data_IF_319328280497
#
_entry.id   IF_319328280497
#
_cell.length_a   1.000
_cell.length_b   1.000
_cell.length_c   1.000
_cell.angle_alpha   90.00
_cell.angle_beta   90.00
_cell.angle_gamma   90.00
#
_symmetry.space_group_name_H-M   'P 1'
#
loop_
_entity.id
_entity.type
_entity.pdbx_description
1 polymer ?
#
# COMPACT_ATOMS: atom_id res chain seq x y z
N UNK A 1 -0.73 -37.88 7.86
CA UNK A 1 -1.55 -36.88 7.97
C UNK A 1 -1.69 -37.01 9.63
N UNK A 2 -2.03 -37.91 10.36
CA UNK A 2 -2.59 -37.69 11.87
C UNK A 2 -1.06 -36.97 12.66
N UNK A 3 -0.22 -37.72 12.26
CA UNK A 3 1.45 -37.23 12.84
C UNK A 3 1.32 -35.67 12.74
N UNK A 4 1.18 -35.28 11.65
CA UNK A 4 1.03 -34.10 11.33
C UNK A 4 0.64 -32.89 11.74
N UNK A 5 -0.97 -33.14 11.84
CA UNK A 5 -1.78 -32.66 12.79
C UNK A 5 -1.63 -32.77 14.71
N UNK A 6 -0.71 -33.59 14.95
CA UNK A 6 -0.78 -33.85 16.21
C UNK A 6 0.53 -33.03 16.52
N UNK A 7 1.31 -32.67 15.51
CA UNK A 7 2.63 -31.79 15.48
C UNK A 7 2.54 -30.54 15.15
N UNK A 8 1.29 -30.30 14.87
CA UNK A 8 0.99 -28.58 14.43
C UNK A 8 -0.11 -28.51 15.79
N UNK A 9 -0.95 -29.24 16.58
CA UNK A 9 -1.56 -29.30 17.46
C UNK A 9 -0.87 -28.95 18.62
N UNK A 10 0.01 -29.98 18.74
CA UNK A 10 1.02 -29.83 19.58
C UNK A 10 1.44 -28.40 20.12
N UNK A 11 2.03 -27.50 18.78
CA UNK A 11 2.75 -25.84 18.79
C UNK A 11 1.63 -25.27 19.44
N UNK A 12 0.24 -25.31 18.98
CA UNK A 12 -0.53 -24.50 18.64
C UNK A 12 -1.22 -24.27 20.21
N UNK A 13 -1.37 -25.73 20.74
CA UNK A 13 -1.33 -25.62 22.58
C UNK A 13 -0.54 -24.63 23.20
N UNK A 14 0.77 -25.45 23.07
CA UNK A 14 1.79 -24.51 23.67
C UNK A 14 1.71 -22.99 23.49
N UNK A 15 1.47 -22.46 22.39
CA UNK A 15 1.44 -21.03 22.33
C UNK A 15 0.09 -20.47 22.94
N UNK A 16 -1.05 -21.27 23.15
CA UNK A 16 -2.26 -21.09 24.04
C UNK A 16 -1.97 -20.94 25.76
N UNK A 17 -1.36 -21.80 26.14
CA UNK A 17 -0.79 -22.35 27.56
C UNK A 17 0.26 -20.80 27.49
N UNK A 18 1.15 -21.07 26.83
CA UNK A 18 1.74 -19.69 27.07
C UNK A 18 1.60 -18.06 26.72
N UNK A 19 0.33 -18.25 26.66
CA UNK A 19 -0.49 -17.08 26.14
C UNK A 19 -0.32 -15.75 27.10
N UNK A 20 -0.04 -14.80 27.44
CA UNK A 20 -0.60 -13.84 28.12
C UNK A 20 -1.91 -13.12 27.86
N UNK A 21 -3.31 -13.89 27.46
CA UNK A 21 -4.01 -13.10 27.48
C UNK A 21 -4.66 -12.41 28.42
N UNK A 22 -4.49 -11.28 28.63
CA UNK A 22 -5.26 -10.59 29.32
C UNK A 22 -6.85 -9.84 29.15
N UNK A 23 -7.91 -10.54 30.65
CA UNK A 23 -9.06 -9.57 29.99
C UNK A 23 -10.29 -10.28 30.53
N UNK A 24 -11.50 -9.87 30.90
CA UNK A 24 -12.84 -10.59 30.67
C UNK A 24 -13.27 -11.54 29.79
N UNK A 25 -12.50 -11.51 28.59
CA UNK A 25 -13.24 -12.28 26.88
C UNK A 25 -12.67 -13.96 27.86
N UNK A 26 -13.31 -15.07 27.15
CA UNK A 26 -13.31 -16.05 27.21
C UNK A 26 -11.80 -16.42 26.13
N UNK A 27 -10.73 -16.88 27.03
CA UNK A 27 -9.37 -17.40 26.32
C UNK A 27 -9.67 -18.01 24.80
N UNK A 28 -10.31 -18.67 25.10
CA UNK A 28 -10.37 -19.56 23.43
C UNK A 28 -11.41 -18.93 22.22
N UNK A 29 -12.21 -17.47 22.19
CA UNK A 29 -12.62 -16.37 21.78
C UNK A 29 -11.50 -15.72 21.10
N UNK A 30 -10.76 -15.01 22.20
CA UNK A 30 -9.92 -14.38 22.12
C UNK A 30 -8.68 -14.93 21.27
N UNK A 31 -8.33 -16.07 21.52
CA UNK A 31 -7.08 -17.19 20.72
C UNK A 31 -7.65 -17.12 19.08
N UNK A 32 -9.19 -17.57 18.93
CA UNK A 32 -9.56 -17.67 17.86
C UNK A 32 -9.72 -16.42 16.84
N UNK A 33 -9.98 -15.21 17.65
CA UNK A 33 -9.31 -13.83 16.57
C UNK A 33 -8.47 -13.87 16.42
N UNK A 34 -7.12 -14.32 17.07
CA UNK A 34 -5.47 -13.88 16.87
C UNK A 34 -5.06 -15.02 15.63
N UNK A 35 -5.91 -16.95 15.61
CA UNK A 35 -5.86 -17.29 14.72
C UNK A 35 -6.05 -16.98 13.33
N UNK A 36 -7.15 -16.23 13.52
CA UNK A 36 -8.08 -15.75 12.62
C UNK A 36 -6.55 -14.60 11.51
N UNK A 37 -5.99 -14.08 12.62
CA UNK A 37 -5.42 -12.36 12.15
C UNK A 37 -3.83 -13.39 11.70
N UNK A 38 -3.56 -13.93 12.47
CA UNK A 38 -2.02 -14.89 12.25
C UNK A 38 -2.27 -15.44 10.94
N UNK A 39 -3.49 -15.66 10.24
CA UNK A 39 -3.68 -17.17 9.57
C UNK A 39 -4.04 -16.30 8.02
N UNK A 40 -3.63 -14.70 8.07
CA UNK A 40 -3.23 -14.63 7.06
C UNK A 40 -1.59 -14.46 6.40
N UNK A 41 -0.83 -15.42 6.75
CA UNK A 41 0.49 -15.64 6.85
C UNK A 41 0.34 -16.57 5.31
N UNK A 42 1.28 -16.51 4.79
CA UNK A 42 1.57 -17.29 3.58
C UNK A 42 2.05 -18.80 4.05
N UNK A 43 3.11 -19.05 4.93
CA UNK A 43 3.40 -20.61 5.24
C UNK A 43 3.15 -20.64 6.98
N UNK A 44 3.08 -21.95 7.42
CA UNK A 44 2.86 -22.55 8.75
C UNK A 44 3.63 -22.18 9.66
N UNK A 45 4.98 -22.32 9.42
CA UNK A 45 5.73 -21.34 10.35
C UNK A 45 5.20 -20.26 10.07
N UNK A 46 5.60 -18.97 9.00
CA UNK A 46 5.19 -17.46 9.31
C UNK A 46 4.17 -17.36 10.67
N UNK A 47 2.81 -18.32 10.19
CA UNK A 47 1.50 -18.52 11.01
C UNK A 47 1.94 -18.42 12.51
N UNK A 48 2.64 -19.58 13.07
CA UNK A 48 2.84 -19.55 13.88
C UNK A 48 3.82 -18.65 15.22
N UNK A 49 4.85 -18.32 14.05
CA UNK A 49 5.53 -16.67 14.63
C UNK A 49 4.39 -15.83 14.65
N UNK A 50 3.89 -15.55 13.97
CA UNK A 50 2.88 -14.55 14.18
C UNK A 50 1.81 -14.34 14.87
N UNK A 51 1.51 -15.88 15.23
CA UNK A 51 0.46 -15.96 16.37
C UNK A 51 1.21 -15.63 17.81
N UNK A 52 1.85 -16.41 17.98
CA UNK A 52 3.10 -16.25 19.18
C UNK A 52 3.22 -14.78 19.39
N UNK A 53 3.67 -13.92 18.73
CA UNK A 53 3.60 -12.05 18.80
C UNK A 53 2.22 -11.59 19.21
N UNK A 54 1.33 -12.28 18.73
CA UNK A 54 -0.06 -11.81 18.82
C UNK A 54 -0.31 -11.78 19.88
N UNK A 55 -0.10 -13.29 20.70
CA UNK A 55 -0.66 -13.66 22.09
C UNK A 55 0.33 -13.43 22.89
N UNK A 56 1.66 -12.67 22.57
CA UNK A 56 2.89 -12.32 23.42
C UNK A 56 2.88 -13.63 24.40
N UNK A 57 3.11 -14.84 23.56
CA UNK A 57 3.50 -16.24 23.77
C UNK A 57 5.39 -16.20 23.55
N UNK A 58 6.16 -16.69 24.04
CA UNK A 58 7.86 -16.88 23.96
C UNK A 58 8.55 -18.27 23.64
N UNK A 59 8.11 -18.60 22.39
CA UNK A 59 8.06 -19.19 21.68
C UNK A 59 10.08 -19.56 21.68
N UNK A 60 10.99 -19.54 22.48
CA UNK A 60 12.34 -19.75 22.69
C UNK A 60 12.55 -21.18 23.37
N UNK A 61 11.67 -21.43 24.34
CA UNK A 61 11.08 -22.61 25.04
C UNK A 61 10.67 -24.00 24.34
N UNK A 62 9.54 -23.12 22.82
CA UNK A 62 9.24 -24.72 22.09
C UNK A 62 10.17 -25.22 21.24
N UNK A 63 11.27 -24.84 20.99
CA UNK A 63 12.59 -24.94 19.69
C UNK A 63 13.28 -26.06 20.48
N UNK A 64 13.32 -26.25 21.56
CA UNK A 64 14.26 -27.05 22.42
C UNK A 64 14.41 -28.58 22.25
N UNK A 65 12.47 -29.24 21.87
CA UNK A 65 12.02 -30.53 21.79
C UNK A 65 11.11 -30.82 20.61
N UNK A 66 9.85 -29.85 20.64
CA UNK A 66 8.89 -29.88 19.52
C UNK A 66 8.70 -29.08 18.14
N UNK A 67 10.03 -27.79 18.65
CA UNK A 67 10.13 -26.77 17.41
C UNK A 67 10.99 -27.88 16.43
N UNK A 68 11.85 -28.52 16.43
CA UNK A 68 12.58 -29.55 15.19
C UNK A 68 11.42 -30.00 14.45
N UNK A 69 10.96 -30.94 15.07
CA UNK A 69 9.76 -31.57 14.06
C UNK A 69 8.82 -30.99 13.58
N UNK A 70 7.91 -29.83 13.94
CA UNK A 70 7.58 -28.53 13.54
C UNK A 70 8.51 -28.14 12.78
N UNK A 71 8.84 -27.81 12.65
CA UNK A 71 9.89 -27.36 11.13
C UNK A 71 10.45 -28.03 10.23
N UNK A 72 10.55 -29.20 10.56
CA UNK A 72 10.54 -30.60 9.29
C UNK A 72 9.73 -30.34 8.62
N UNK A 73 7.88 -30.83 9.09
CA UNK A 73 6.64 -30.51 8.94
C UNK A 73 6.58 -29.55 7.93
N UNK A 74 6.85 -27.89 8.49
CA UNK A 74 6.14 -26.80 7.84
C UNK A 74 6.28 -26.80 6.19
N UNK A 75 7.11 -27.46 5.78
CA UNK A 75 7.54 -26.99 4.47
C UNK A 75 7.06 -28.83 3.67
N UNK A 76 6.10 -29.36 4.38
CA UNK A 76 5.35 -30.03 3.26
C UNK A 76 4.28 -29.98 2.88
N UNK A 77 3.71 -30.97 1.36
CA UNK A 77 2.36 -30.09 1.18
C UNK A 77 1.05 -31.02 2.18
N UNK A 78 1.35 -32.12 3.03
CA UNK A 78 0.48 -32.22 3.77
C UNK A 78 0.42 -31.15 5.13
N UNK A 79 1.56 -30.42 5.43
CA UNK A 79 1.37 -29.75 6.26
C UNK A 79 0.59 -27.93 5.84
N UNK A 80 0.48 -27.91 4.53
CA UNK A 80 0.04 -26.87 3.86
C UNK A 80 -1.55 -26.90 3.79
N UNK A 81 -1.60 -28.32 3.63
CA UNK A 81 -3.37 -28.82 3.80
C UNK A 81 -4.00 -27.92 5.26
N UNK A 82 -3.14 -28.75 5.79
CA UNK A 82 -3.57 -28.75 7.39
C UNK A 82 -3.24 -27.21 8.07
N UNK A 83 -2.34 -26.43 7.59
CA UNK A 83 -2.87 -25.32 7.42
C UNK A 83 -3.65 -24.27 6.76
N UNK A 84 -4.31 -24.60 5.63
CA UNK A 84 -5.52 -24.16 4.79
C UNK A 84 -6.89 -24.47 5.83
N UNK A 85 -6.79 -25.91 6.35
CA UNK A 85 -7.78 -26.38 7.27
C UNK A 85 -8.24 -25.58 8.42
N UNK A 86 -7.08 -25.27 9.21
CA UNK A 86 -6.63 -24.09 9.85
C UNK A 86 -7.64 -22.43 9.90
N UNK A 87 -6.98 -22.27 8.43
CA UNK A 87 -7.80 -20.74 8.47
C UNK A 87 -9.32 -20.98 8.30
N UNK A 88 -9.98 -22.46 7.55
CA UNK A 88 -11.14 -22.10 7.68
C UNK A 88 -12.01 -22.40 9.15
N UNK A 89 -11.50 -22.95 9.87
CA UNK A 89 -12.35 -23.50 11.35
C UNK A 89 -11.09 -23.20 12.28
N UNK A 90 -11.20 -21.48 12.27
CA UNK A 90 -10.06 -21.01 13.73
C UNK A 90 -10.72 -21.70 15.14
N UNK A 91 -11.68 -21.12 15.10
CA UNK A 91 -12.55 -21.78 16.35
C UNK A 91 -12.44 -23.00 16.74
N UNK A 92 -12.42 -23.70 15.92
CA UNK A 92 -12.29 -25.37 16.20
C UNK A 92 -11.16 -25.26 16.50
N UNK A 93 -9.70 -24.93 16.06
CA UNK A 93 -9.02 -25.02 15.90
C UNK A 93 -7.73 -24.46 17.55
N UNK A 94 -9.11 -23.37 18.13
CA UNK A 94 -8.63 -22.65 19.39
C UNK A 94 -9.23 -23.64 20.17
N UNK A 95 -10.59 -24.49 20.32
CA UNK A 95 -11.12 -25.58 20.81
C UNK A 95 -10.41 -26.31 21.28
N UNK A 96 -9.48 -27.10 20.12
CA UNK A 96 -8.74 -28.41 20.24
C UNK A 96 -7.73 -27.73 21.37
N UNK A 97 -7.20 -26.45 20.80
CA UNK A 97 -5.63 -26.30 21.56
C UNK A 97 -5.78 -25.66 22.98
N UNK A 98 -6.99 -25.50 22.89
CA UNK A 98 -7.65 -25.16 24.75
C UNK A 98 -7.60 -26.24 25.57
N UNK A 99 -7.71 -27.35 24.93
CA UNK A 99 -8.42 -29.01 25.46
C UNK A 99 -7.30 -29.26 26.47
N UNK A 100 -7.41 -29.50 27.64
CA UNK A 100 -6.46 -29.89 28.95
C UNK A 100 -5.48 -31.05 28.91
N UNK A 101 -5.77 -31.81 28.23
CA UNK A 101 -4.94 -33.10 27.70
C UNK A 101 -4.59 -33.08 26.27
N UNK A 102 -3.46 -34.23 26.46
CA UNK A 102 -3.34 -34.48 24.53
C UNK A 102 -3.89 -35.68 24.51
N UNK A 103 -4.20 -36.44 25.28
CA UNK A 103 -5.23 -37.31 25.10
C UNK A 103 -6.51 -36.76 23.91
N UNK A 104 -7.25 -36.36 24.42
CA UNK A 104 -8.26 -35.62 23.77
C UNK A 104 -7.96 -34.68 22.71
N UNK A 105 -6.93 -34.05 22.43
CA UNK A 105 -6.28 -33.78 21.07
C UNK A 105 -6.17 -34.57 20.02
N UNK A 106 -5.50 -35.54 20.36
CA UNK A 106 -5.44 -36.95 19.61
C UNK A 106 -6.75 -37.76 19.06
N UNK A 107 -7.90 -37.41 20.04
CA UNK A 107 -9.32 -38.04 20.14
C UNK A 107 -9.97 -36.76 18.99
N UNK A 108 -9.63 -35.24 19.33
CA UNK A 108 -10.33 -34.37 18.34
C UNK A 108 -9.89 -34.47 16.99
N UNK A 109 -8.65 -34.61 17.07
CA UNK A 109 -7.91 -34.52 15.33
C UNK A 109 -8.34 -36.13 14.70
N UNK A 110 -8.56 -36.74 15.01
CA UNK A 110 -9.00 -38.14 14.41
C UNK A 110 -10.16 -37.94 13.87
N UNK A 111 -11.14 -36.78 13.72
CA UNK A 111 -12.46 -36.68 12.99
C UNK A 111 -11.66 -35.64 12.29
N UNK A 112 -10.57 -35.24 11.47
CA UNK A 112 -10.84 -33.96 10.96
C UNK A 112 -10.31 -34.69 9.37
N UNK A 113 -11.13 -34.34 8.49
CA UNK A 113 -10.83 -34.37 7.27
C UNK A 113 -10.09 -33.14 6.96
N UNK A 114 -9.17 -33.46 5.92
CA UNK A 114 -8.49 -32.61 5.01
C UNK A 114 -8.02 -33.10 3.66
N UNK A 115 -8.99 -31.90 3.08
CA UNK A 115 -9.23 -31.62 1.82
C UNK A 115 -7.77 -30.94 0.94
N UNK A 116 -7.73 -31.81 -0.25
CA UNK A 116 -6.67 -30.87 -0.93
C UNK A 116 -6.54 -29.78 -1.72
N UNK A 117 -5.28 -28.88 -1.06
CA UNK A 117 -5.45 -27.57 -1.90
C UNK A 117 -4.00 -27.97 -2.66
N UNK A 118 -4.00 -27.42 -4.20
CA UNK A 118 -3.03 -26.82 -5.14
C UNK A 118 -1.93 -25.82 -4.36
N UNK A 119 -1.00 -25.66 -4.40
CA UNK A 119 0.29 -24.68 -4.26
C UNK A 119 0.35 -23.64 -5.46
N UNK A 120 -0.17 -24.06 -6.62
CA UNK A 120 0.20 -23.16 -7.85
C UNK A 120 -1.28 -22.67 -8.23
N UNK A 121 -0.95 -21.79 -9.17
CA UNK A 121 -2.39 -21.40 -10.05
C UNK A 121 -1.89 -19.55 -10.26
N UNK A 122 -2.96 -19.16 -11.06
CA UNK A 122 -3.36 -17.84 -11.55
C UNK A 122 -4.22 -17.25 -10.84
N UNK A 123 -3.59 -15.77 -10.81
CA UNK A 123 -4.83 -15.08 -9.80
C UNK A 123 -6.01 -14.34 -11.21
N UNK A 124 -7.08 -14.32 -10.71
CA UNK A 124 -7.82 -14.03 -11.48
C UNK A 124 -7.75 -12.61 -12.24
N UNK A 125 -7.90 -12.23 -13.43
CA UNK A 125 -7.14 -11.59 -14.72
C UNK A 125 -8.04 -10.36 -13.95
N UNK A 126 -7.36 -9.19 -14.44
CA UNK A 126 -7.84 -8.30 -14.03
C UNK A 126 -8.58 -7.63 -14.73
N UNK A 127 -9.64 -6.89 -14.20
CA UNK A 127 -11.14 -5.87 -15.68
C UNK A 127 -10.23 -5.03 -16.56
N UNK A 128 -11.06 -4.48 -17.23
CA UNK A 128 -10.40 -3.30 -17.90
C UNK A 128 -11.10 -2.37 -17.80
N UNK A 129 -9.99 -1.30 -17.65
CA UNK A 129 -10.29 0.00 -17.34
C UNK A 129 -11.02 0.81 -18.49
N UNK A 130 -11.36 1.98 -18.05
CA UNK A 130 -11.56 3.12 -18.75
C UNK A 130 -10.21 3.47 -19.70
N UNK A 131 -9.60 4.02 -18.82
CA UNK A 131 -7.92 4.19 -19.17
C UNK A 131 -6.75 3.53 -18.67
N UNK A 132 -6.82 2.30 -19.69
CA UNK A 132 -5.83 1.32 -19.44
C UNK A 132 -4.01 2.29 -19.69
N UNK A 133 -3.56 1.38 -19.17
CA UNK A 133 -1.76 1.86 -18.65
C UNK A 133 -0.89 1.16 -18.88
N UNK A 134 -0.24 1.09 -19.73
CA UNK A 134 0.98 0.36 -19.57
C UNK A 134 2.34 1.19 -19.26
N UNK A 135 3.11 0.40 -18.42
CA UNK A 135 4.16 0.83 -17.94
C UNK A 135 5.64 -0.39 -17.67
N UNK A 136 6.55 0.29 -18.63
CA UNK A 136 7.35 -0.45 -19.25
C UNK A 136 8.91 -0.35 -18.50
N UNK A 137 9.40 -0.80 -17.51
CA UNK A 137 10.61 -0.53 -16.64
C UNK A 137 11.67 -0.18 -17.63
N UNK A 138 12.39 0.86 -17.70
CA UNK A 138 13.75 1.36 -17.86
C UNK A 138 15.05 1.26 -17.16
N UNK A 139 15.13 1.17 -15.81
CA UNK A 139 15.42 1.45 -14.97
C UNK A 139 15.00 0.11 -13.79
N UNK A 140 15.91 -0.48 -12.70
CA UNK A 140 15.04 -0.77 -11.09
C UNK A 140 13.74 -0.14 -10.82
N UNK A 141 12.79 -0.40 -10.39
CA UNK A 141 11.40 0.14 -10.36
C UNK A 141 11.58 -0.21 -8.65
N UNK A 142 11.85 0.79 -7.93
CA UNK A 142 11.73 0.23 -6.48
C UNK A 142 9.79 0.88 -6.02
N UNK A 143 9.30 0.31 -5.15
CA UNK A 143 8.24 0.74 -4.51
C UNK A 143 8.58 1.43 -3.10
N UNK A 144 9.00 0.43 -2.32
CA UNK A 144 9.01 0.08 -0.84
C UNK A 144 7.42 -0.79 -0.39
N UNK A 145 7.40 -1.55 0.34
CA UNK A 145 7.36 -2.32 1.37
C UNK A 145 6.88 -1.82 2.71
N UNK A 146 5.46 -2.07 3.36
CA UNK A 146 5.82 -1.45 4.96
C UNK A 146 6.31 -2.46 5.54
N UNK A 147 6.66 -3.79 5.27
CA UNK A 147 7.77 -4.46 5.53
C UNK A 147 9.01 -4.70 5.13
N UNK A 148 10.26 -4.58 6.68
CA UNK A 148 11.31 -4.57 6.07
C UNK A 148 11.66 -5.60 6.68
N UNK A 149 12.81 -6.60 6.06
CA UNK A 149 13.66 -7.51 6.46
C UNK A 149 15.30 -6.90 6.94
N UNK A 150 14.83 -6.72 7.86
CA UNK A 150 16.47 -6.06 8.66
C UNK A 150 17.06 -4.76 8.20
N UNK A 151 18.05 -4.78 7.40
CA UNK A 151 18.24 -3.48 6.63
C UNK A 151 17.66 -3.59 5.62
N UNK A 152 17.16 -4.34 4.62
CA UNK A 152 16.15 -4.67 3.24
C UNK A 152 15.01 -4.14 3.22
N UNK A 153 14.69 -3.31 2.36
CA UNK A 153 13.58 -2.64 1.88
C UNK A 153 12.99 -3.82 0.96
N UNK A 154 11.88 -4.41 1.27
CA UNK A 154 11.15 -5.48 0.45
C UNK A 154 9.88 -4.75 -0.94
N UNK A 155 10.13 -5.66 -1.88
CA UNK A 155 8.71 -4.92 -2.83
C UNK A 155 7.60 -4.86 -2.29
N UNK A 156 6.57 -4.07 -2.38
CA UNK A 156 5.40 -4.41 -2.15
C UNK A 156 4.57 -5.71 -2.71
N UNK A 157 4.30 -6.48 -1.83
CA UNK A 157 3.46 -7.79 -2.33
C UNK A 157 1.73 -7.41 -1.68
N UNK A 158 0.79 -8.13 -2.62
CA UNK A 158 -0.29 -8.49 -2.02
C UNK A 158 -0.69 -10.02 -2.05
N UNK A 159 -1.94 -10.33 -1.15
CA UNK A 159 -2.50 -11.63 -0.86
C UNK A 159 -3.72 -12.02 -2.17
N UNK A 160 -3.48 -12.99 -2.83
CA UNK A 160 -4.31 -12.77 -3.94
C UNK A 160 -4.90 -14.30 -4.02
N UNK A 161 -6.07 -14.98 -4.31
CA UNK A 161 -6.32 -16.45 -4.87
C UNK A 161 -6.27 -16.12 -5.78
N UNK A 162 -5.56 -17.96 -6.24
CA UNK A 162 -5.40 -17.94 -7.50
C UNK A 162 -6.75 -19.11 -7.62
N UNK A 163 -6.62 -19.26 -9.29
CA UNK A 163 -7.73 -20.32 -9.73
C UNK A 163 -8.07 -21.77 -9.30
N UNK A 164 -6.63 -22.16 -8.83
CA UNK A 164 -6.49 -23.43 -7.56
C UNK A 164 -7.10 -23.43 -6.35
N UNK A 165 -7.26 -21.66 -5.84
CA UNK A 165 -7.92 -21.83 -4.34
C UNK A 165 -6.12 -22.10 -3.45
N UNK A 166 -4.87 -21.85 -4.16
CA UNK A 166 -4.10 -21.35 -3.18
C UNK A 166 -4.11 -19.82 -2.87
N UNK A 167 -3.60 -19.51 -2.22
CA UNK A 167 -2.98 -18.12 -1.77
C UNK A 167 -1.36 -17.89 -2.33
N UNK A 168 -1.59 -16.24 -3.14
CA UNK A 168 -0.78 -16.18 -3.76
C UNK A 168 -0.06 -14.92 -3.56
N UNK A 169 1.13 -14.41 -2.85
CA UNK A 169 2.02 -13.61 -2.84
C UNK A 169 2.72 -12.61 -4.05
N UNK A 170 1.81 -11.50 -4.57
CA UNK A 170 2.68 -10.77 -5.89
C UNK A 170 2.64 -10.03 -5.73
N UNK A 171 3.87 -9.13 -6.53
CA UNK A 171 4.10 -7.99 -6.42
C UNK A 171 3.13 -7.28 -6.82
N UNK A 172 3.26 -5.50 -6.86
CA UNK A 172 2.37 -4.94 -7.69
C UNK A 172 2.88 -3.34 -7.01
N UNK A 173 3.03 -2.54 -8.28
CA UNK A 173 2.88 -1.33 -7.84
C UNK A 173 1.66 -0.36 -7.55
N UNK A 174 1.08 0.57 -6.55
CA UNK A 174 0.09 0.88 -6.10
C UNK A 174 -0.76 1.76 -6.73
N UNK A 175 -1.34 2.20 -7.39
CA UNK A 175 -2.43 2.99 -7.64
C UNK A 175 -2.46 4.00 -6.88
N UNK A 176 -2.10 4.20 -5.66
CA UNK A 176 -2.35 5.85 -5.26
C UNK A 176 -0.81 6.01 -4.74
N UNK A 177 0.29 5.20 -5.37
CA UNK A 177 1.66 5.67 -5.54
C UNK A 177 1.73 6.67 -7.41
N UNK A 178 1.14 6.50 -8.15
CA UNK A 178 0.95 6.73 -9.43
C UNK A 178 0.06 8.20 -9.35
N UNK A 179 -0.89 7.58 -8.12
CA UNK A 179 -1.65 9.12 -8.01
C UNK A 179 -1.30 9.98 -7.65
N UNK A 180 -0.71 9.52 -6.15
CA UNK A 180 0.33 10.98 -5.64
C UNK A 180 1.66 11.53 -6.41
N UNK A 181 2.01 10.74 -7.89
CA UNK A 181 2.93 11.14 -8.41
C UNK A 181 3.06 12.07 -9.53
N UNK A 182 1.33 12.10 -9.78
CA UNK A 182 0.92 12.55 -10.90
C UNK A 182 0.02 13.93 -10.37
N UNK A 183 -0.16 13.84 -8.81
CA UNK A 183 -0.99 14.64 -8.08
C UNK A 183 0.44 16.01 -7.74
N UNK A 184 1.65 15.51 -7.43
CA UNK A 184 2.96 16.20 -7.42
C UNK A 184 3.34 16.91 -8.61
N UNK A 185 3.13 16.53 -9.82
CA UNK A 185 2.85 17.23 -10.98
C UNK A 185 2.11 17.87 -11.22
N UNK A 186 1.10 17.54 -11.59
CA UNK A 186 -0.03 18.77 -11.37
C UNK A 186 0.03 20.11 -10.38
N UNK A 187 0.50 19.88 -9.55
CA UNK A 187 0.49 20.49 -8.26
C UNK A 187 1.45 21.81 -8.86
N UNK A 188 2.56 21.29 -9.10
CA UNK A 188 3.73 22.26 -10.38
C UNK A 188 3.17 22.62 -11.49
N UNK A 189 1.88 22.05 -12.09
CA UNK A 189 1.95 22.33 -13.20
C UNK A 189 0.78 23.68 -13.32
N UNK A 190 0.03 23.23 -12.01
CA UNK A 190 -1.12 24.38 -11.34
C UNK A 190 -0.41 26.04 -10.93
N UNK A 191 0.32 25.48 -10.17
CA UNK A 191 1.35 26.56 -9.14
C UNK A 191 2.28 27.42 -10.52
N UNK A 192 2.62 27.43 -11.74
CA UNK A 192 3.61 27.95 -12.65
C UNK A 192 2.10 28.52 -13.80
N UNK A 193 1.34 27.70 -13.87
CA UNK A 193 -0.18 28.52 -15.00
C UNK A 193 -0.82 29.49 -14.05
N UNK A 194 -0.76 29.43 -12.28
CA UNK A 194 -0.87 30.76 -11.42
C UNK A 194 -0.04 31.80 -11.67
N UNK A 195 1.41 31.66 -11.89
CA UNK A 195 2.57 32.34 -11.44
C UNK A 195 3.00 32.44 -10.73
N UNK A 196 2.64 31.42 -9.63
CA UNK A 196 3.05 31.35 -8.45
C UNK A 196 4.77 30.64 -8.67
N UNK A 197 5.67 31.23 -7.80
CA UNK A 197 7.29 30.76 -8.21
C UNK A 197 7.68 30.30 -6.76
N UNK A 198 8.29 29.09 -6.56
CA UNK A 198 8.92 28.88 -5.74
C UNK A 198 9.73 29.35 -4.94
N UNK A 199 9.69 30.08 -3.46
CA UNK A 199 10.72 30.76 -2.74
C UNK A 199 11.00 29.29 -1.22
N UNK A 200 12.23 29.63 -0.98
CA UNK A 200 12.57 28.64 0.51
C UNK A 200 12.57 29.79 0.89
N UNK A 201 12.99 31.15 0.90
CA UNK A 201 13.08 32.51 2.08
C UNK A 201 11.78 32.66 2.15
N UNK A 202 10.97 33.05 1.30
CA UNK A 202 9.42 33.25 1.53
C UNK A 202 8.18 32.45 0.67
N UNK A 203 8.00 31.36 0.85
CA UNK A 203 7.19 30.43 0.60
C UNK A 203 5.99 31.03 0.25
N UNK A 204 5.70 31.38 -1.36
CA UNK A 204 4.50 32.13 -1.26
C UNK A 204 2.83 31.42 -0.61
N UNK A 205 3.00 29.66 -0.71
CA UNK A 205 2.13 29.22 -0.35
C UNK A 205 1.85 28.89 1.39
N UNK A 206 0.89 28.89 1.63
CA UNK A 206 1.00 28.40 2.98
C UNK A 206 1.43 27.01 3.42
N UNK A 207 1.29 26.72 4.79
CA UNK A 207 2.02 24.95 4.89
C UNK A 207 0.73 24.48 4.58
N UNK A 208 -0.54 24.38 5.23
CA UNK A 208 -1.77 23.47 5.24
C UNK A 208 -1.96 23.33 3.50
N UNK A 209 -2.01 24.55 2.71
CA UNK A 209 -2.27 24.05 0.90
C UNK A 209 -1.24 23.08 -0.05
N UNK A 210 0.17 23.50 1.05
CA UNK A 210 1.01 22.86 0.68
C UNK A 210 1.07 21.32 0.39
N UNK A 211 0.33 20.97 1.86
CA UNK A 211 0.05 19.64 1.95
C UNK A 211 -1.56 18.98 1.11
N UNK A 212 -2.20 19.68 0.90
CA UNK A 212 -3.54 19.56 0.50
C UNK A 212 -3.30 19.52 -1.48
N UNK A 213 -2.39 20.20 -2.08
CA UNK A 213 -2.24 20.19 -3.07
C UNK A 213 -1.01 18.73 -3.57
N UNK A 214 -0.22 18.79 -2.74
CA UNK A 214 1.10 17.53 -2.39
C UNK A 214 0.80 16.27 -2.25
N UNK A 215 0.30 16.14 -0.63
CA UNK A 215 0.09 15.02 0.07
C UNK A 215 -1.54 14.70 0.03
N UNK A 216 -2.28 15.40 -0.64
CA UNK A 216 -3.70 15.16 -0.21
C UNK A 216 -3.97 15.58 0.50
N UNK A 217 -3.44 16.54 1.94
CA UNK A 217 -3.76 17.11 3.25
C UNK A 217 -3.58 16.61 4.18
N UNK A 218 -3.92 17.21 5.02
CA UNK A 218 -3.54 16.94 6.42
C UNK A 218 -4.59 16.83 7.48
N UNK A 219 -4.23 16.11 8.33
CA UNK A 219 -5.87 15.56 9.11
C UNK A 219 -5.63 16.17 10.44
N UNK A 220 -5.24 17.13 10.67
CA UNK A 220 -5.48 18.16 11.94
C UNK A 220 -7.12 18.90 12.30
N UNK A 221 -7.14 18.55 13.57
CA UNK A 221 -8.51 18.83 13.99
C UNK A 221 -8.20 20.44 14.59
N UNK A 222 -7.43 21.35 14.74
CA UNK A 222 -7.25 22.55 15.55
C UNK A 222 -6.05 23.93 14.62
N UNK A 223 -5.95 23.06 13.21
CA UNK A 223 -4.86 23.82 12.36
C UNK A 223 -5.69 25.77 12.20
N UNK A 224 -5.05 26.43 11.69
CA UNK A 224 -5.73 27.74 10.90
C UNK A 224 -6.56 27.28 9.21
N UNK A 225 -6.26 26.21 9.07
CA UNK A 225 -6.35 25.42 7.55
C UNK A 225 -7.94 25.15 8.13
N UNK A 226 -8.09 24.16 9.38
CA UNK A 226 -9.70 23.68 9.66
C UNK A 226 -10.38 24.82 10.20
N UNK A 227 -9.67 26.18 10.24
CA UNK A 227 -10.70 27.39 10.66
C UNK A 227 -10.93 27.93 9.10
N UNK A 228 -10.50 28.06 8.70
CA UNK A 228 -10.28 28.64 6.80
C UNK A 228 -11.24 28.23 6.23
N UNK A 229 -11.05 26.98 5.96
CA UNK A 229 -12.24 25.85 5.94
C UNK A 229 -13.23 25.83 6.68
N UNK A 230 -13.90 25.55 7.82
CA UNK A 230 -14.40 25.79 8.49
C UNK A 230 -15.95 26.88 7.80
N UNK A 231 -15.23 28.10 7.96
CA UNK A 231 -15.88 28.73 7.49
C UNK A 231 -16.88 29.08 6.21
N UNK A 232 -15.64 28.45 5.01
CA UNK A 232 -16.10 28.12 3.76
C UNK A 232 -17.27 26.79 3.39
N UNK A 233 -16.87 25.74 4.25
CA UNK A 233 -17.30 24.17 3.93
C UNK A 233 -18.41 23.91 4.99
N UNK A 234 -18.61 24.68 5.87
CA UNK A 234 -19.17 24.67 7.34
C UNK A 234 -18.36 23.50 8.23
N UNK A 235 -19.18 24.04 9.77
CA UNK A 235 -18.41 23.29 11.04
C UNK A 235 -18.79 22.38 11.52
N UNK A 236 -18.45 21.18 12.43
CA UNK A 236 -19.35 20.55 13.28
C UNK A 236 -20.12 19.27 12.40
N UNK A 237 -19.80 19.26 10.85
CA UNK A 237 -20.84 18.01 10.47
C UNK A 237 -21.82 19.05 9.70
N UNK A 238 -21.67 19.88 9.43
CA UNK A 238 -22.63 20.58 8.91
C UNK A 238 -21.96 20.92 7.48
N UNK A 239 -22.45 20.98 6.10
CA UNK A 239 -22.58 20.50 4.90
C UNK A 239 -22.69 22.00 4.24
N UNK A 240 -21.48 23.42 3.94
CA UNK A 240 -22.26 24.44 3.00
C UNK A 240 -21.80 23.64 1.22
N UNK A 241 -22.80 23.17 0.82
CA UNK A 241 -22.98 22.20 -0.33
C UNK A 241 -22.32 23.47 -1.23
N UNK A 242 -22.71 24.97 -1.42
CA UNK A 242 -22.08 26.17 -1.69
C UNK A 242 -20.41 25.99 -2.24
N UNK A 243 -20.44 25.65 -0.77
CA UNK A 243 -18.63 25.99 -0.72
C UNK A 243 -17.80 25.17 -1.19
N UNK A 244 -18.46 23.58 -1.08
CA UNK A 244 -17.93 22.40 -1.92
C UNK A 244 -17.78 22.40 -2.82
N UNK A 245 -19.08 23.15 -4.10
CA UNK A 245 -18.81 23.68 -5.06
C UNK A 245 -17.88 24.30 -5.77
N UNK A 246 -18.14 25.37 -4.93
CA UNK A 246 -16.79 26.72 -5.58
C UNK A 246 -15.44 25.99 -5.60
N UNK A 247 -15.40 25.19 -4.04
CA UNK A 247 -14.10 24.96 -4.48
C UNK A 247 -13.73 24.05 -5.29
N UNK A 248 -14.43 23.06 -5.44
CA UNK A 248 -14.36 22.04 -6.51
C UNK A 248 -14.41 22.78 -8.08
N UNK A 249 -14.90 23.99 -8.11
CA UNK A 249 -14.40 24.91 -9.37
C UNK A 249 -13.58 25.30 -9.60
N UNK A 250 -13.09 25.79 -8.68
CA UNK A 250 -11.91 27.13 -8.68
C UNK A 250 -10.80 26.28 -8.32
N UNK A 251 -10.68 25.24 -7.60
CA UNK A 251 -9.47 24.29 -7.63
C UNK A 251 -10.18 22.56 -8.36
N UNK A 252 -9.88 22.39 -10.11
CA UNK A 252 -10.14 20.93 -10.44
C UNK A 252 -9.38 20.24 -10.24
N UNK A 253 -8.38 20.22 -9.97
CA UNK A 253 -7.29 19.11 -9.86
C UNK A 253 -7.50 18.19 -8.44
N UNK A 254 -8.20 19.12 -7.34
CA UNK A 254 -8.16 18.70 -5.92
C UNK A 254 -9.31 17.74 -6.06
N UNK A 255 -10.08 18.40 -6.99
CA UNK A 255 -11.83 18.10 -7.28
C UNK A 255 -11.52 16.50 -8.18
N UNK A 256 -10.56 16.34 -9.00
CA UNK A 256 -10.24 15.44 -9.59
C UNK A 256 -9.95 14.11 -8.52
N UNK A 257 -8.52 14.70 -7.90
CA UNK A 257 -7.83 13.44 -7.16
C UNK A 257 -8.33 13.28 -5.39
N UNK A 258 -9.16 13.91 -5.09
CA UNK A 258 -9.66 14.07 -4.15
C UNK A 258 -8.59 14.99 -2.68
N UNK A 259 -8.89 14.98 -2.00
CA UNK A 259 -7.92 15.45 0.10
C UNK A 259 -9.07 15.68 0.97
N UNK A 260 -8.00 15.35 1.84
CA UNK A 260 -8.49 15.18 3.02
C UNK A 260 -8.01 16.59 3.71
N UNK A 261 -9.05 17.27 4.08
CA UNK A 261 -8.83 18.81 5.11
C UNK A 261 -9.33 19.04 6.16
N UNK A 262 -8.63 19.26 7.36
CA UNK A 262 -8.85 19.08 8.48
C UNK A 262 -9.84 17.39 9.00
N UNK A 263 -10.75 17.90 9.09
CA UNK A 263 -12.06 16.18 9.69
C UNK A 263 -12.21 15.74 8.36
N UNK A 264 -12.36 16.47 7.20
CA UNK A 264 -13.01 16.15 5.82
C UNK A 264 -12.48 15.58 5.12
N UNK A 265 -12.96 14.68 4.01
CA UNK A 265 -12.41 13.94 2.72
C UNK A 265 -13.41 14.18 2.24
N UNK A 266 -12.96 15.15 0.87
CA UNK A 266 -13.43 15.09 -0.34
C UNK A 266 -12.89 14.24 -1.68
N UNK A 267 -13.73 13.62 -1.55
CA UNK A 267 -13.47 12.39 -2.63
C UNK A 267 -13.55 13.01 -3.86
N UNK A 268 -12.41 12.16 -4.83
CA UNK A 268 -12.10 12.62 -6.19
C UNK A 268 -13.13 11.84 -7.12
N UNK A 269 -12.71 12.05 -8.54
CA UNK A 269 -13.56 11.48 -9.79
C UNK A 269 -12.78 10.61 -10.15
N UNK A 270 -11.45 10.11 -10.03
CA UNK A 270 -10.44 9.56 -10.43
C UNK A 270 -10.26 7.66 -9.69
N UNK A 271 -10.64 6.70 -10.40
CA UNK A 271 -9.43 5.40 -9.54
C UNK A 271 -8.31 5.11 -9.91
N UNK A 272 -7.50 4.89 -9.57
CA UNK A 272 -6.17 4.25 -9.74
C UNK A 272 -6.20 2.72 -9.31
N UNK A 273 -6.24 2.28 -9.99
CA UNK A 273 -6.38 0.78 -10.65
C UNK A 273 -4.34 0.06 -9.71
N UNK A 274 -3.87 -0.66 -9.30
CA UNK A 274 -3.13 -1.12 -8.86
C UNK A 274 -2.11 -1.70 -10.17
N UNK A 275 -1.08 -1.47 -10.27
CA UNK A 275 -0.22 -2.02 -11.50
C UNK A 275 0.11 -3.51 -11.20
N UNK A 276 -0.26 -4.10 -12.26
CA UNK A 276 0.43 -5.63 -11.90
C UNK A 276 1.71 -6.03 -13.21
N UNK A 277 2.62 -6.60 -12.59
CA UNK A 277 3.81 -7.06 -13.53
C UNK A 277 3.18 -8.04 -14.28
N UNK A 278 3.82 -7.94 -15.31
CA UNK A 278 3.35 -9.31 -16.33
C UNK A 278 3.95 -10.37 -16.08
N UNK A 279 3.31 -11.31 -15.38
CA UNK A 279 3.45 -12.42 -15.10
C UNK A 279 2.84 -13.87 -15.05
N UNK A 280 3.58 -14.96 -15.43
CA UNK A 280 2.58 -15.81 -15.14
C UNK A 280 1.25 -15.98 -13.86
N UNK A 281 1.92 -15.29 -12.60
CA UNK A 281 0.92 -15.72 -11.40
C UNK A 281 -0.03 -14.67 -11.21
N UNK A 282 0.06 -13.65 -12.39
CA UNK A 282 -0.94 -12.78 -12.47
C UNK A 282 -1.95 -12.76 -13.72
N UNK A 283 -1.52 -14.27 -14.57
CA UNK A 283 -2.75 -14.45 -15.53
C UNK A 283 -2.16 -13.61 -16.65
N UNK A 284 -1.58 -13.02 -16.57
CA UNK A 284 -0.99 -11.47 -17.53
C UNK A 284 -0.06 -11.55 -18.73
N UNK A 285 0.90 -12.42 -18.63
CA UNK A 285 2.58 -12.48 -19.24
C UNK A 285 2.90 -14.53 -18.41
N UNK A 286 3.94 -14.76 -19.19
CA UNK A 286 4.82 -15.94 -19.38
C UNK A 286 5.75 -16.23 -18.64
N UNK A 287 6.42 -15.28 -17.95
CA UNK A 287 7.75 -15.15 -17.55
C UNK A 287 7.16 -15.45 -15.71
N UNK A 288 7.55 -16.64 -14.77
CA UNK A 288 7.28 -16.34 -13.79
C UNK A 288 7.85 -15.17 -13.03
N UNK A 289 7.35 -14.87 -11.65
CA UNK A 289 6.91 -13.62 -10.94
C UNK A 289 8.64 -13.54 -10.40
N UNK A 290 9.15 -15.11 -9.93
CA UNK A 290 10.40 -15.02 -9.31
C UNK A 290 11.55 -14.61 -10.26
N UNK A 291 11.66 -14.47 -11.55
CA UNK A 291 12.70 -13.85 -12.37
C UNK A 291 12.24 -12.40 -12.74
N UNK A 292 11.24 -11.80 -12.12
CA UNK A 292 10.85 -10.47 -12.75
C UNK A 292 11.60 -9.39 -11.40
N UNK A 293 11.96 -9.96 -10.28
CA UNK A 293 12.15 -9.33 -9.11
C UNK A 293 14.14 -9.37 -9.04
N UNK A 294 14.79 -8.30 -8.73
CA UNK A 294 16.20 -8.13 -8.25
C UNK A 294 16.35 -7.60 -6.84
N UNK A 295 17.72 -7.45 -6.72
CA UNK A 295 18.43 -6.98 -5.59
C UNK A 295 19.20 -5.47 -5.43
N UNK A 296 19.18 -4.89 -5.35
CA UNK A 296 19.87 -3.46 -5.53
C UNK A 296 20.83 -2.96 -4.13
N UNK A 297 22.00 -2.72 -4.31
CA UNK A 297 22.67 -2.41 -3.19
C UNK A 297 23.05 -0.72 -3.36
N UNK A 298 22.37 0.21 -1.99
CA UNK A 298 22.25 1.68 -1.90
C UNK A 298 23.57 1.65 -0.96
N UNK A 299 24.44 2.40 -1.18
CA UNK A 299 26.02 2.35 -0.60
C UNK A 299 25.82 3.80 0.11
N UNK A 300 26.02 4.17 1.52
CA UNK A 300 26.19 6.00 2.18
C UNK A 300 27.08 5.61 2.24
N UNK A 301 28.09 6.77 2.25
CA UNK A 301 29.71 7.01 2.92
C UNK A 301 29.05 8.20 4.07
N UNK A 302 29.79 7.99 4.34
CA UNK A 302 30.11 8.62 5.63
C UNK A 302 31.46 9.72 5.82
N UNK A 303 31.77 10.81 5.16
CA UNK A 303 32.81 11.60 5.01
C UNK A 303 32.96 12.29 6.53
N UNK A 304 32.89 12.12 7.43
CA UNK A 304 33.09 12.66 8.65
C UNK A 304 34.50 12.01 9.23
N UNK A 305 35.76 12.85 9.32
CA UNK A 305 36.81 12.42 9.72
C UNK A 305 37.32 12.45 11.25
N UNK A 306 36.30 12.50 12.35
CA UNK A 306 36.21 12.29 13.50
C UNK A 306 36.10 10.82 14.46
N UNK A 307 35.97 10.37 13.61
CA UNK A 307 35.87 8.59 13.82
C UNK A 307 37.00 8.01 14.30
N UNK A 308 37.38 7.19 15.49
CA UNK A 308 38.59 6.36 15.56
C UNK A 308 39.09 5.30 14.20
N UNK A 309 40.18 5.86 14.27
CA UNK A 309 40.47 4.65 12.92
C UNK A 309 40.23 3.08 13.01
N UNK A 310 38.95 2.61 12.09
CA UNK A 310 38.57 1.42 12.04
C UNK A 310 37.03 1.80 12.06
N UNK A 311 36.85 2.94 12.57
CA UNK A 311 34.39 2.88 12.92
C UNK A 311 34.60 3.17 11.12
N UNK A 312 34.39 2.78 10.53
CA UNK A 312 33.73 3.15 9.36
C UNK A 312 32.38 2.48 9.69
N UNK A 313 31.74 3.79 9.60
CA UNK A 313 30.15 3.68 10.17
C UNK A 313 29.60 4.23 8.70
N UNK A 314 30.21 3.58 7.43
CA UNK A 314 29.23 3.54 6.21
C UNK A 314 27.97 2.51 6.19
N UNK A 315 26.96 3.27 5.54
CA UNK A 315 25.64 2.45 5.56
C UNK A 315 25.40 1.46 4.42
N UNK A 316 25.45 -0.07 4.17
CA UNK A 316 24.76 -0.67 3.26
C UNK A 316 23.39 -1.36 3.28
N UNK A 317 22.07 -0.45 2.71
CA UNK A 317 20.70 -0.74 2.63
C UNK A 317 20.93 -1.66 1.36
N UNK A 318 19.83 -2.34 1.32
CA UNK A 318 19.38 -3.57 0.11
C UNK A 318 17.98 -3.49 -0.39
N UNK A 319 17.48 -2.96 -1.78
CA UNK A 319 16.60 -3.03 -1.75
C UNK A 319 16.06 -4.12 -3.43
N UNK A 320 14.92 -4.80 -2.87
CA UNK A 320 14.18 -5.29 -4.04
C UNK A 320 13.54 -4.28 -4.72
N UNK A 321 13.63 -4.97 -5.67
CA UNK A 321 12.50 -3.77 -7.23
C UNK A 321 12.77 -4.77 -8.09
N UNK A 322 11.51 -4.47 -8.81
CA UNK A 322 11.29 -4.73 -10.38
C UNK A 322 12.65 -4.69 -11.12
N UNK A 323 12.99 -5.93 -11.49
CA UNK A 323 13.98 -5.69 -13.28
C UNK A 323 13.79 -4.77 -14.17
N UNK A 324 14.75 -4.32 -14.92
CA UNK A 324 14.27 -3.44 -16.01
C UNK A 324 13.74 -4.51 -17.09
N UNK A 325 12.85 -3.76 -17.68
CA UNK A 325 12.47 -4.58 -19.16
C UNK A 325 11.23 -5.60 -18.58
N UNK A 326 10.62 -5.02 -17.48
CA UNK A 326 9.58 -5.62 -16.89
C UNK A 326 8.49 -4.84 -17.43
N UNK A 327 7.09 -5.21 -17.84
CA UNK A 327 5.72 -4.39 -18.27
C UNK A 327 4.53 -4.13 -16.87
N UNK A 328 4.17 -3.66 -16.68
CA UNK A 328 3.31 -3.52 -15.16
C UNK A 328 1.61 -2.82 -16.06
N UNK A 329 0.66 -3.71 -16.10
CA UNK A 329 -0.40 -3.23 -16.58
C UNK A 329 -1.12 -2.57 -15.45
N UNK A 330 -2.04 -1.59 -15.57
CA UNK A 330 -2.73 -0.72 -14.77
C UNK A 330 -4.04 0.02 -15.41
N UNK A 331 -4.58 1.14 -14.70
CA UNK A 331 -5.01 1.69 -15.48
C UNK A 331 -6.02 2.46 -14.75
N UNK A 332 -6.90 3.44 -15.30
CA UNK A 332 -8.21 4.68 -14.01
C UNK A 332 -9.33 4.44 -14.60
N UNK A 333 -10.39 4.54 -13.93
CA UNK A 333 -11.44 4.70 -13.91
C UNK A 333 -11.94 5.86 -13.69
N UNK A 334 -12.71 6.68 -14.41
CA UNK A 334 -13.02 7.85 -14.21
C UNK A 334 -15.28 7.50 -14.11
N UNK A 335 -15.43 7.75 -12.56
CA UNK A 335 -16.50 8.75 -12.09
C UNK A 335 -17.68 9.17 -13.14
N UNK A 336 -18.99 8.25 -13.39
CA UNK A 336 -19.40 8.85 -14.53
C UNK A 336 -20.06 10.11 -14.34
N UNK A 337 -20.06 11.00 -12.95
CA UNK A 337 -20.30 12.36 -12.73
C UNK A 337 -19.15 13.17 -12.95
N UNK A 338 -17.84 12.79 -12.82
CA UNK A 338 -17.09 13.71 -13.11
C UNK A 338 -17.24 14.83 -14.52
N UNK A 339 -17.25 16.21 -14.53
CA UNK A 339 -17.25 17.25 -15.09
C UNK A 339 -16.05 16.81 -16.73
N UNK A 340 -16.32 17.27 -17.33
CA UNK A 340 -15.15 17.69 -18.74
C UNK A 340 -13.74 18.44 -18.17
N UNK A 341 -14.33 19.17 -17.19
CA UNK A 341 -13.08 19.80 -16.34
C UNK A 341 -12.64 18.81 -16.01
N UNK A 342 -12.93 18.36 -15.16
CA UNK A 342 -12.10 16.80 -14.51
C UNK A 342 -11.86 15.86 -15.09
N UNK A 343 -12.25 15.60 -15.87
CA UNK A 343 -11.86 15.20 -16.88
C UNK A 343 -10.49 15.11 -17.57
N UNK A 344 -10.52 16.72 -18.21
CA UNK A 344 -9.37 17.53 -19.12
C UNK A 344 -8.12 17.14 -17.49
N UNK A 345 -8.19 16.96 -16.42
CA UNK A 345 -7.46 17.54 -15.62
C UNK A 345 -6.55 16.06 -15.17
N UNK A 346 -7.57 14.80 -15.15
CA UNK A 346 -6.92 13.58 -15.46
C UNK A 346 -6.16 13.16 -16.69
N UNK A 347 -6.48 14.02 -17.91
CA UNK A 347 -5.84 13.90 -19.40
C UNK A 347 -4.69 14.64 -19.12
N UNK A 348 -4.36 15.92 -18.13
CA UNK A 348 -3.14 16.78 -18.76
C UNK A 348 -2.08 15.61 -17.28
N UNK A 349 -2.93 15.30 -15.96
CA UNK A 349 -1.98 14.34 -15.35
C UNK A 349 -1.23 13.48 -16.16
N UNK A 350 -1.61 12.56 -16.47
CA UNK A 350 -1.32 11.91 -17.44
C UNK A 350 -0.19 12.22 -18.73
N UNK A 351 -0.48 12.79 -19.03
CA UNK A 351 0.51 13.34 -20.45
C UNK A 351 1.79 14.09 -19.58
N UNK A 352 1.50 13.82 -18.06
CA UNK A 352 3.09 15.58 -17.48
C UNK A 352 3.60 13.96 -17.08
N UNK A 353 2.76 12.89 -16.38
CA UNK A 353 3.59 11.57 -16.23
C UNK A 353 4.32 11.05 -17.26
N UNK A 354 3.57 10.83 -18.44
CA UNK A 354 4.34 10.38 -19.49
C UNK A 354 5.43 11.22 -20.01
N UNK A 355 5.27 12.27 -20.07
CA UNK A 355 6.37 13.31 -20.10
C UNK A 355 8.02 13.03 -19.11
N UNK A 356 7.37 13.12 -17.85
CA UNK A 356 8.72 12.42 -16.90
C UNK A 356 8.89 11.49 -17.01
N UNK A 357 8.85 10.16 -17.62
CA UNK A 357 9.32 8.95 -17.49
C UNK A 357 9.84 8.86 -16.54
N UNK A 358 9.53 8.61 -15.06
CA UNK A 358 9.61 8.28 -13.89
C UNK A 358 8.65 8.26 -12.98
N UNK A 359 8.70 6.85 -12.13
CA UNK A 359 7.79 6.46 -10.93
C UNK A 359 8.44 5.49 -10.09
N UNK A 360 7.83 5.29 -8.83
CA UNK A 360 8.43 4.53 -7.90
C UNK A 360 9.56 5.53 -6.87
N UNK A 361 10.09 5.36 -6.50
CA UNK A 361 11.38 5.38 -4.95
C UNK A 361 12.45 5.47 -5.58
N UNK A 362 13.19 6.33 -4.88
CA UNK A 362 14.61 6.73 -5.07
C UNK A 362 15.09 6.94 -6.48
N UNK A 363 14.38 7.91 -7.58
CA UNK A 363 14.49 8.40 -8.62
C UNK A 363 15.43 8.99 -8.94
N UNK A 364 16.28 10.20 -7.84
CA UNK A 364 17.28 10.56 -7.88
C UNK A 364 18.24 9.90 -7.72
N UNK A 365 18.62 8.46 -7.49
CA UNK A 365 19.43 7.72 -7.74
C UNK A 365 19.67 6.70 -8.43
N UNK A 366 18.56 6.97 -9.42
CA UNK A 366 18.87 5.83 -10.87
C UNK A 366 18.00 5.05 -10.90
N UNK A 367 16.82 4.90 -9.93
CA UNK A 367 15.60 4.07 -10.21
C UNK A 367 14.24 4.84 -10.70
N UNK A 368 13.27 3.64 -11.32
CA UNK A 368 11.98 4.07 -11.39
C UNK A 368 11.99 4.86 -12.95
N UNK A 369 13.26 4.92 -13.68
CA UNK A 369 13.09 5.60 -14.94
C UNK A 369 11.89 4.04 -15.91
N UNK A 370 11.30 4.72 -16.46
CA UNK A 370 10.16 4.19 -17.24
C UNK A 370 9.56 4.76 -18.50
N UNK A 371 9.09 3.65 -19.75
CA UNK A 371 8.26 4.36 -20.68
C UNK A 371 6.26 4.17 -20.13
N UNK A 372 5.92 5.24 -19.98
CA UNK A 372 3.92 5.12 -19.87
C UNK A 372 3.39 4.87 -21.52
N UNK A 373 3.00 4.24 -21.38
CA UNK A 373 1.66 3.69 -22.67
C UNK A 373 0.32 4.16 -22.38
N UNK A 374 -0.53 5.01 -22.55
CA UNK A 374 -1.98 5.53 -22.48
C UNK A 374 -2.64 5.35 -23.15
N UNK A 375 -4.10 4.49 -23.33
CA UNK A 375 -4.86 4.34 -24.31
C UNK A 375 -6.29 5.29 -23.68
N UNK A 376 -7.07 5.96 -24.36
CA UNK A 376 -8.20 6.36 -24.24
C UNK A 376 -8.16 7.47 -23.22
N UNK A 377 -6.66 8.30 -23.48
CA UNK A 377 -6.50 9.31 -22.55
C UNK A 377 -7.29 11.04 -22.55
N UNK A 378 -8.20 11.16 -21.75
CA UNK A 378 -9.13 12.46 -21.84
C UNK A 378 -7.71 13.42 -22.22
N UNK A 379 -8.54 14.96 -23.18
CA UNK A 379 -7.90 15.77 -24.17
C UNK A 379 -7.25 16.90 -22.49
N UNK A 380 -6.69 17.03 -22.52
CA UNK A 380 -5.85 18.47 -21.27
C UNK A 380 -6.09 19.54 -21.40
N UNK A 381 -6.59 19.99 -22.76
CA UNK A 381 -6.27 21.49 -22.80
C UNK A 381 -7.25 21.77 -22.69
N UNK A 382 -8.87 21.49 -22.32
CA UNK A 382 -9.89 22.23 -21.45
C UNK A 382 -9.36 22.77 -20.23
N UNK A 383 -8.26 21.61 -19.35
CA UNK A 383 -7.93 22.14 -17.73
C UNK A 383 -6.89 23.55 -17.88
N UNK A 384 -6.19 23.94 -19.21
CA UNK A 384 -5.13 24.19 -19.31
C UNK A 384 -5.68 25.57 -19.70
N UNK A 385 -6.53 26.09 -20.69
CA UNK A 385 -7.49 27.25 -20.66
C UNK A 385 -8.18 27.52 -19.83
N UNK A 386 -9.00 26.73 -18.54
CA UNK A 386 -9.65 27.20 -17.72
C UNK A 386 -8.25 27.78 -16.88
N UNK A 387 -7.24 27.26 -16.31
CA UNK A 387 -6.08 28.01 -15.48
C UNK A 387 -5.80 29.25 -16.67
N UNK A 388 -5.67 29.62 -17.65
CA UNK A 388 -5.28 30.64 -18.18
C UNK A 388 -6.12 31.85 -18.06
N UNK A 389 -7.51 31.83 -18.37
CA UNK A 389 -8.75 32.21 -18.29
C UNK A 389 -9.11 32.63 -16.72
N UNK A 390 -9.08 32.05 -15.72
CA UNK A 390 -9.46 31.88 -14.69
C UNK A 390 -8.28 32.41 -13.24
N UNK A 391 -7.06 32.57 -14.06
CA UNK A 391 -6.26 32.78 -12.69
C UNK A 391 -6.67 33.72 -12.09
N UNK A 392 -6.92 35.16 -12.24
CA UNK A 392 -6.63 35.90 -11.48
C UNK A 392 -8.22 35.70 -10.44
N UNK A 393 -9.18 35.02 -10.72
CA UNK A 393 -10.23 34.57 -9.77
C UNK A 393 -9.56 33.33 -9.15
N UNK A 394 -8.62 32.68 -9.51
CA UNK A 394 -7.98 31.48 -8.59
C UNK A 394 -7.00 31.83 -7.38
N UNK A 395 -6.52 32.97 -7.81
CA UNK A 395 -5.08 34.06 -6.70
C UNK A 395 -6.23 34.35 -5.90
N UNK A 396 -7.05 35.48 -5.95
CA UNK A 396 -8.30 36.24 -4.92
C UNK A 396 -9.10 35.26 -4.46
N UNK A 397 -9.39 34.04 -4.74
CA UNK A 397 -9.84 32.68 -3.87
C UNK A 397 -8.91 32.40 -2.70
N UNK A 398 -7.64 32.02 -3.65
CA UNK A 398 -6.76 31.34 -2.57
C UNK A 398 -6.61 32.46 -1.20
N UNK A 399 -5.79 33.86 -1.74
CA UNK A 399 -5.63 34.59 -0.82
C UNK A 399 -7.03 34.59 -0.01
N UNK A 400 -8.66 34.74 -0.29
CA UNK A 400 -9.36 35.08 0.63
C UNK A 400 -9.33 33.90 1.91
N UNK A 401 -9.07 32.28 0.76
CA UNK A 401 -8.19 31.66 1.78
C UNK A 401 -7.41 31.68 2.91
N UNK A 402 -6.19 32.46 2.85
CA UNK A 402 -5.12 32.72 3.22
C UNK A 402 -3.98 31.19 2.49
N UNK A 403 -4.75 31.24 1.79
CA UNK A 403 -3.73 29.67 0.71
C UNK A 403 -2.04 30.18 0.51
N UNK A 404 -2.09 31.62 -0.04
CA UNK A 404 -1.26 31.94 -0.27
C UNK A 404 -1.05 33.54 -0.14
N UNK A 405 0.24 33.90 0.33
CA UNK A 405 0.72 34.76 0.94
C UNK A 405 1.41 35.81 -0.13
N UNK A 406 1.04 36.89 -0.86
CA UNK A 406 1.45 37.46 -1.79
C UNK A 406 2.72 38.78 -0.89
N UNK A 407 3.64 38.80 -1.47
CA UNK A 407 4.47 39.81 -0.88
C UNK A 407 3.98 41.29 -1.00
N UNK A 408 3.44 41.75 0.08
CA UNK A 408 2.89 43.35 -0.11
C UNK A 408 4.19 44.75 -0.63
N UNK A 409 3.59 44.66 -2.26
CA UNK A 409 4.15 45.24 -3.31
C UNK A 409 4.99 46.89 -2.50
#
# INVERSE_FOLDING_TARGET
>A
MKDILLTIFAVLRFIYNHSKITGKRNGSEFFADRIVQAATEKTLLAFAERLSKLVDADIGSIWESRGVEFLRISGTQDAAKVYQWIRLYPRIVAMISALPRMEQVEEAIESIEIESVKEDGCAIPQGKYEIPIEITTLSPLAHGADIKAGNATLFRRMQVLSDTGATLSLPFYSGNALRGQMRDLLADDFLRAIDIKPSRTNPPIALWFFHTIYAGGALEENSDAAKAFGKLLGTNGAIKAEGIYQFRDTLPMISALGCSIGNRIIEGRANFGDFRPCCYEWSNGNIKVSELMTWEFLTRREDFEGHEDGDNKSMIATIECIKPGVVLQGGIDIRGHASELERSVIGKGLSLLADRGFIGAYSRQGFGKVRIEIENAPDGKLYENYLAENKNKIIDYLESLGAICMPSI
#
